data_IF_305100733257
#
_entry.id   IF_305100733257
#
_cell.length_a   1.000
_cell.length_b   1.000
_cell.length_c   1.000
_cell.angle_alpha   90.00
_cell.angle_beta   90.00
_cell.angle_gamma   90.00
#
_symmetry.space_group_name_H-M   'P 1'
#
loop_
_entity.id
_entity.type
_entity.pdbx_description
1 polymer ?
#
# COMPACT_ATOMS: atom_id res chain seq x y z
N UNK A 1 -2.36 10.62 -33.42
CA UNK A 1 -1.39 10.23 -34.79
C UNK A 1 -0.47 9.08 -34.17
N UNK A 2 -0.72 7.97 -35.01
CA UNK A 2 0.56 7.21 -35.38
C UNK A 2 1.62 8.05 -35.72
N UNK A 3 2.60 7.75 -34.99
CA UNK A 3 4.21 8.55 -35.56
C UNK A 3 4.55 7.49 -36.68
N UNK A 4 4.88 7.58 -37.99
CA UNK A 4 5.02 6.81 -39.00
C UNK A 4 6.76 7.20 -38.70
N UNK A 5 7.35 5.80 -37.99
CA UNK A 5 8.19 5.55 -37.06
C UNK A 5 9.66 5.09 -38.22
N UNK A 6 9.27 4.56 -39.60
CA UNK A 6 10.13 4.00 -40.44
C UNK A 6 10.79 5.75 -40.90
N UNK A 7 10.22 6.47 -40.83
CA UNK A 7 11.06 7.98 -41.93
C UNK A 7 12.37 8.59 -40.77
N UNK A 8 11.80 8.17 -39.22
CA UNK A 8 12.81 8.84 -38.36
C UNK A 8 14.18 8.38 -38.55
N UNK A 9 15.63 9.28 -38.34
CA UNK A 9 16.82 8.87 -38.24
C UNK A 9 16.82 9.26 -36.47
N UNK A 10 17.49 8.43 -36.07
CA UNK A 10 18.30 8.38 -34.59
C UNK A 10 18.64 9.83 -34.29
N UNK A 11 19.00 10.89 -34.88
CA UNK A 11 19.05 12.53 -34.20
C UNK A 11 17.29 12.79 -33.77
N UNK A 12 16.55 12.55 -35.29
CA UNK A 12 15.27 12.69 -34.76
C UNK A 12 14.59 12.57 -33.35
N UNK A 13 14.97 10.90 -33.38
CA UNK A 13 15.15 10.33 -31.92
C UNK A 13 15.20 10.89 -30.38
N UNK A 14 16.85 11.15 -30.69
CA UNK A 14 16.86 12.33 -29.98
C UNK A 14 16.26 13.73 -29.10
N UNK A 15 16.05 13.94 -30.37
CA UNK A 15 15.84 15.44 -30.21
C UNK A 15 13.87 15.57 -29.44
N UNK A 16 13.45 14.34 -30.38
CA UNK A 16 12.28 14.03 -29.53
C UNK A 16 11.91 13.80 -28.40
N UNK A 17 12.92 12.66 -27.70
CA UNK A 17 13.16 12.27 -26.39
C UNK A 17 13.61 13.63 -25.66
N UNK A 18 14.21 14.57 -25.93
CA UNK A 18 14.91 15.67 -24.95
C UNK A 18 13.32 16.64 -25.26
N UNK A 19 12.50 16.82 -26.26
CA UNK A 19 11.23 17.71 -26.08
C UNK A 19 10.33 16.92 -25.06
N UNK A 20 9.98 15.49 -25.16
CA UNK A 20 9.17 14.63 -24.05
C UNK A 20 9.98 15.35 -22.98
N UNK A 21 10.82 15.21 -22.38
CA UNK A 21 11.89 15.68 -21.43
C UNK A 21 11.42 16.80 -20.72
N UNK A 22 11.32 17.96 -21.74
CA UNK A 22 11.19 19.50 -21.59
C UNK A 22 9.68 19.53 -21.29
N UNK A 23 8.91 18.65 -21.99
CA UNK A 23 7.27 19.29 -21.85
C UNK A 23 6.79 18.47 -20.64
N UNK A 24 7.74 17.31 -19.85
CA UNK A 24 7.37 16.84 -18.84
C UNK A 24 6.45 15.46 -19.22
N UNK A 25 5.97 14.86 -20.80
CA UNK A 25 5.42 14.02 -21.28
C UNK A 25 5.52 12.47 -20.96
N UNK A 26 4.58 11.85 -20.08
CA UNK A 26 4.97 10.40 -20.16
C UNK A 26 4.89 10.00 -20.88
N UNK A 27 6.02 9.15 -21.97
CA UNK A 27 5.35 8.47 -23.18
C UNK A 27 6.17 6.77 -23.57
N UNK A 28 5.90 6.29 -22.48
CA UNK A 28 6.84 5.16 -21.94
C UNK A 28 6.81 3.75 -22.86
N UNK A 29 5.75 3.98 -23.86
CA UNK A 29 5.31 2.94 -24.57
C UNK A 29 6.15 3.07 -26.03
N UNK A 30 5.87 4.42 -26.56
CA UNK A 30 6.95 4.92 -27.58
C UNK A 30 8.37 5.11 -26.97
N UNK A 31 8.55 5.44 -26.24
CA UNK A 31 10.15 5.65 -25.57
C UNK A 31 11.02 4.12 -26.12
N UNK A 32 9.99 3.40 -25.03
CA UNK A 32 10.76 1.90 -25.75
C UNK A 32 10.81 1.73 -27.11
N UNK A 33 10.17 1.96 -28.06
CA UNK A 33 9.34 1.44 -29.51
C UNK A 33 10.71 1.97 -30.21
N UNK A 34 11.04 3.30 -30.19
CA UNK A 34 12.04 4.49 -30.40
C UNK A 34 13.40 3.56 -30.04
N UNK A 35 13.87 3.29 -28.99
CA UNK A 35 15.01 3.18 -28.06
C UNK A 35 15.00 1.85 -28.92
N UNK A 36 14.59 0.78 -29.10
CA UNK A 36 14.50 -0.69 -29.50
C UNK A 36 15.17 -0.41 -30.98
N UNK A 37 14.13 0.39 -32.08
CA UNK A 37 14.10 0.29 -33.39
C UNK A 37 15.60 1.35 -34.02
N UNK A 38 15.60 1.66 -33.23
CA UNK A 38 16.55 3.39 -34.11
C UNK A 38 17.77 3.55 -33.09
N UNK A 39 18.02 4.21 -31.33
CA UNK A 39 18.68 4.72 -30.83
C UNK A 39 19.23 3.61 -29.82
N UNK A 40 19.13 2.39 -29.68
CA UNK A 40 19.84 1.44 -29.00
C UNK A 40 21.57 1.30 -29.42
N UNK A 41 21.67 1.18 -30.79
CA UNK A 41 22.16 0.66 -31.19
C UNK A 41 23.51 2.50 -31.66
N UNK A 42 22.92 3.48 -31.30
CA UNK A 42 23.22 4.58 -31.74
C UNK A 42 23.31 5.76 -30.52
N UNK A 43 23.29 4.98 -29.51
CA UNK A 43 23.30 5.66 -28.03
C UNK A 43 24.96 6.74 -27.57
N UNK A 44 25.46 5.62 -27.70
CA UNK A 44 26.69 6.27 -27.87
C UNK A 44 27.69 7.62 -28.69
N UNK A 45 26.67 7.66 -29.38
CA UNK A 45 26.65 9.03 -30.58
C UNK A 45 25.97 10.20 -30.17
N UNK A 46 25.16 10.38 -28.96
CA UNK A 46 24.60 11.06 -28.58
C UNK A 46 25.56 12.29 -27.69
N UNK A 47 26.33 11.35 -27.07
CA UNK A 47 27.38 12.19 -26.16
C UNK A 47 26.89 13.37 -25.13
N UNK A 48 27.00 14.08 -25.18
CA UNK A 48 26.57 14.13 -23.08
C UNK A 48 25.62 14.29 -23.19
N UNK A 49 24.36 13.80 -24.37
CA UNK A 49 22.73 13.90 -23.68
C UNK A 49 22.49 12.19 -23.52
N UNK A 50 23.82 11.43 -23.47
CA UNK A 50 23.89 9.38 -23.46
C UNK A 50 23.37 9.69 -22.00
N UNK A 51 23.70 10.22 -20.75
CA UNK A 51 23.28 9.70 -19.32
C UNK A 51 21.48 9.93 -19.56
N UNK A 52 21.18 11.17 -20.15
CA UNK A 52 19.58 11.64 -19.80
C UNK A 52 19.10 10.29 -20.12
N UNK A 53 19.17 10.40 -21.82
CA UNK A 53 18.85 9.53 -22.65
C UNK A 53 18.24 7.99 -21.76
N UNK A 54 19.28 7.14 -21.38
CA UNK A 54 19.54 6.35 -20.83
C UNK A 54 18.28 6.15 -19.59
N UNK A 55 18.72 7.24 -18.61
CA UNK A 55 17.43 7.78 -17.36
C UNK A 55 16.41 7.55 -17.71
N UNK A 56 15.64 8.08 -19.53
CA UNK A 56 14.53 8.32 -19.72
C UNK A 56 14.06 6.85 -20.20
N UNK A 57 14.86 6.75 -21.02
CA UNK A 57 14.78 4.82 -21.48
C UNK A 57 14.17 3.84 -20.09
N UNK A 58 15.07 4.12 -18.98
CA UNK A 58 15.00 3.34 -18.07
C UNK A 58 13.74 3.92 -17.19
N UNK A 59 13.26 4.46 -17.13
CA UNK A 59 11.99 5.14 -16.44
C UNK A 59 11.21 4.35 -17.36
N UNK A 60 11.19 4.57 -18.36
CA UNK A 60 10.31 3.74 -19.56
C UNK A 60 10.22 2.25 -19.52
N UNK A 61 11.12 1.84 -19.37
CA UNK A 61 11.42 0.14 -19.19
C UNK A 61 10.77 -0.12 -18.07
N UNK A 62 11.07 0.55 -16.65
CA UNK A 62 9.87 -0.06 -15.56
C UNK A 62 9.05 0.27 -16.14
N UNK A 63 8.45 1.17 -16.77
CA UNK A 63 7.11 1.10 -17.06
C UNK A 63 6.08 0.14 -17.94
N UNK A 64 6.86 0.10 -18.58
CA UNK A 64 6.60 -0.71 -19.72
C UNK A 64 6.85 -2.45 -19.01
N UNK A 65 7.55 -2.86 -17.93
CA UNK A 65 8.07 -3.97 -17.44
C UNK A 65 9.21 -4.60 -18.42
N UNK A 66 9.79 -3.87 -19.24
CA UNK A 66 11.13 -4.65 -20.11
C UNK A 66 12.10 -4.15 -19.19
N UNK A 67 12.54 -5.49 -17.79
CA UNK A 67 13.63 -5.16 -17.25
C UNK A 67 14.75 -5.71 -17.70
N UNK A 68 14.93 -6.20 -18.92
CA UNK A 68 15.86 -6.82 -19.66
C UNK A 68 16.62 -5.42 -20.18
N UNK A 69 15.75 -4.21 -20.70
CA UNK A 69 16.27 -3.04 -20.97
C UNK A 69 17.01 -2.61 -19.83
N UNK A 70 16.27 -2.25 -19.17
CA UNK A 70 16.43 -1.70 -17.72
C UNK A 70 17.86 -1.86 -16.94
N UNK A 71 18.05 -3.21 -17.33
CA UNK A 71 19.37 -3.69 -16.55
C UNK A 71 20.59 -3.50 -17.68
N UNK A 72 20.32 -3.51 -19.04
CA UNK A 72 21.13 -3.09 -19.64
C UNK A 72 21.71 -1.11 -19.77
N UNK A 73 20.99 -0.43 -19.42
CA UNK A 73 20.69 0.47 -19.08
C UNK A 73 21.49 0.81 -17.97
N UNK A 74 21.12 0.39 -16.74
CA UNK A 74 21.83 0.45 -15.54
C UNK A 74 23.04 0.04 -15.06
N UNK A 75 23.66 -0.83 -16.31
CA UNK A 75 25.10 -1.62 -16.33
C UNK A 75 26.05 -0.47 -17.05
N UNK A 76 25.48 -0.25 -18.19
CA UNK A 76 25.85 1.02 -18.29
C UNK A 76 26.25 2.39 -17.83
N UNK A 77 24.95 2.71 -17.20
CA UNK A 77 25.69 4.02 -16.24
C UNK A 77 25.96 3.30 -14.68
N UNK A 78 26.19 2.37 -14.76
CA UNK A 78 27.31 1.82 -13.79
C UNK A 78 28.83 1.96 -13.77
N UNK A 79 29.12 1.34 -14.88
CA UNK A 79 30.60 1.51 -15.59
C UNK A 79 30.96 3.17 -15.51
N UNK A 80 30.51 3.99 -15.96
CA UNK A 80 30.46 5.13 -15.85
C UNK A 80 30.87 5.64 -14.42
N UNK A 81 29.78 5.62 -13.76
CA UNK A 81 29.62 6.22 -12.57
C UNK A 81 29.03 5.33 -11.53
N UNK A 82 30.16 4.69 -11.32
CA UNK A 82 30.51 3.57 -9.94
C UNK A 82 30.09 3.99 -8.88
N UNK A 83 29.21 3.18 -8.02
CA UNK A 83 29.14 3.53 -7.11
C UNK A 83 27.71 5.28 -6.32
N UNK A 84 27.63 5.77 -7.72
CA UNK A 84 26.60 6.67 -7.59
C UNK A 84 25.37 6.82 -7.02
N UNK A 85 24.52 7.42 -6.14
CA UNK A 85 23.62 6.96 -5.31
C UNK A 85 22.52 6.91 -5.74
N UNK A 86 22.68 7.96 -7.65
CA UNK A 86 21.57 7.56 -8.66
C UNK A 86 21.86 6.31 -9.17
N UNK A 87 22.69 5.81 -9.56
CA UNK A 87 22.73 4.16 -10.26
C UNK A 87 21.96 3.30 -9.01
N UNK A 88 22.37 3.31 -8.05
CA UNK A 88 21.85 2.33 -7.02
C UNK A 88 20.66 2.41 -6.97
N UNK A 89 19.78 3.41 -6.69
CA UNK A 89 18.62 3.98 -6.87
C UNK A 89 17.41 2.92 -8.02
N UNK A 90 18.36 3.14 -9.08
CA UNK A 90 17.78 2.35 -10.05
C UNK A 90 17.84 1.07 -9.99
N UNK A 91 18.96 0.45 -9.50
CA UNK A 91 19.19 -1.28 -9.12
C UNK A 91 17.95 -1.46 -8.28
N UNK A 92 17.85 -0.60 -7.28
CA UNK A 92 17.02 -0.63 -5.85
C UNK A 92 15.35 -0.92 -6.62
N UNK A 93 15.29 -0.43 -7.91
CA UNK A 93 14.17 -0.05 -8.24
C UNK A 93 13.76 -1.28 -8.88
N UNK A 94 14.98 -2.07 -10.00
CA UNK A 94 15.20 -3.17 -10.67
C UNK A 94 14.73 -4.41 -9.68
N UNK A 95 15.27 -4.69 -8.48
CA UNK A 95 15.32 -5.25 -7.50
C UNK A 95 14.04 -5.77 -6.96
N UNK A 96 13.40 -4.29 -6.97
CA UNK A 96 12.14 -4.21 -6.38
C UNK A 96 11.16 -5.09 -7.67
N UNK A 97 11.55 -4.52 -8.86
CA UNK A 97 10.65 -5.14 -10.11
C UNK A 97 10.39 -6.79 -10.11
N UNK A 98 11.84 -7.20 -9.72
CA UNK A 98 11.94 -8.53 -9.82
C UNK A 98 11.75 -9.39 -8.34
N UNK A 99 11.24 -8.73 -7.19
CA UNK A 99 10.32 -9.33 -6.34
C UNK A 99 11.84 -9.65 -5.33
N UNK A 100 13.10 -9.53 -5.63
CA UNK A 100 13.82 -9.46 -4.85
C UNK A 100 14.30 -8.25 -3.49
N UNK A 101 13.13 -8.54 -3.07
CA UNK A 101 13.05 -6.98 -1.61
C UNK A 101 13.77 -7.01 -0.66
N UNK A 102 14.22 -8.57 -0.49
CA UNK A 102 15.52 -8.46 0.79
C UNK A 102 16.78 -7.73 -0.07
N UNK A 103 17.40 -7.81 -1.14
CA UNK A 103 18.13 -6.97 -1.53
C UNK A 103 18.01 -5.64 -1.91
N UNK A 104 16.84 -5.38 -2.44
CA UNK A 104 16.40 -4.18 -2.75
C UNK A 104 16.19 -3.34 -1.00
N UNK A 105 16.45 -3.91 -0.28
CA UNK A 105 16.24 -3.73 0.95
C UNK A 105 17.46 -3.05 1.36
N UNK A 106 18.69 -3.91 1.42
CA UNK A 106 19.85 -3.85 1.88
C UNK A 106 20.41 -2.63 0.53
N UNK A 107 20.43 -2.85 -0.08
CA UNK A 107 20.75 -1.88 -1.07
C UNK A 107 20.04 -0.47 -0.67
N UNK A 108 18.78 -0.36 -0.21
CA UNK A 108 18.32 1.08 -0.18
C UNK A 108 18.67 1.67 1.49
N UNK A 109 19.39 0.59 2.58
CA UNK A 109 20.04 0.52 3.27
C UNK A 109 21.39 1.31 3.28
N UNK A 110 21.61 1.01 2.61
CA UNK A 110 23.49 1.45 1.88
C UNK A 110 23.33 3.17 1.64
N UNK A 111 22.09 3.39 0.41
CA UNK A 111 21.83 4.16 0.65
C UNK A 111 21.70 5.44 1.31
N UNK A 112 20.72 5.17 2.29
CA UNK A 112 20.38 6.58 3.56
C UNK A 112 21.45 6.22 4.23
N UNK A 113 22.87 5.29 4.65
CA UNK A 113 23.82 5.35 5.15
C UNK A 113 24.86 6.20 4.68
N UNK A 114 24.49 6.97 3.64
CA UNK A 114 25.30 7.85 2.65
C UNK A 114 24.70 8.62 2.53
N UNK A 115 23.35 9.00 3.10
CA UNK A 115 22.50 10.29 3.03
C UNK A 115 21.59 10.51 3.99
N UNK A 116 21.66 10.03 5.13
CA UNK A 116 20.63 10.14 6.27
C UNK A 116 19.80 11.13 5.95
N UNK A 117 19.52 12.07 5.33
CA UNK A 117 18.94 13.24 5.01
C UNK A 117 17.69 13.04 4.06
N UNK A 118 17.74 12.33 3.22
CA UNK A 118 17.17 11.75 1.84
C UNK A 118 15.77 10.77 2.72
N UNK A 119 15.18 11.49 2.30
CA UNK A 119 13.30 10.81 2.80
C UNK A 119 12.88 9.81 1.41
N UNK A 120 13.57 10.18 0.27
CA UNK A 120 12.99 9.01 -0.91
C UNK A 120 13.55 7.24 -0.40
N UNK A 121 14.50 6.90 -0.21
CA UNK A 121 14.58 5.76 0.04
C UNK A 121 13.99 5.37 1.30
N UNK A 122 13.89 6.12 2.28
CA UNK A 122 12.94 5.56 3.07
C UNK A 122 11.61 5.09 3.45
N UNK A 123 10.95 6.46 2.38
CA UNK A 123 9.86 6.01 1.70
C UNK A 123 9.59 5.04 0.88
N UNK A 124 10.40 4.35 0.08
CA UNK A 124 10.95 3.52 -0.34
C UNK A 124 10.79 1.41 0.11
N UNK A 125 11.55 2.08 1.25
CA UNK A 125 11.52 0.63 2.26
C UNK A 125 10.18 0.29 2.80
N UNK A 126 9.26 1.51 3.49
CA UNK A 126 7.74 1.78 3.70
C UNK A 126 7.21 0.99 2.55
N UNK A 127 7.24 1.54 1.37
CA UNK A 127 6.64 0.50 0.37
C UNK A 127 6.87 -0.66 -0.47
N UNK A 128 7.69 -1.33 0.19
CA UNK A 128 8.00 -2.41 0.03
C UNK A 128 7.39 -3.34 1.06
N UNK A 129 7.27 -2.70 2.28
CA UNK A 129 7.06 -3.67 3.51
C UNK A 129 5.07 -3.77 2.86
N UNK A 130 4.55 -2.62 2.71
CA UNK A 130 3.11 -2.53 2.31
C UNK A 130 2.75 -3.59 1.37
N UNK A 131 3.72 -3.85 0.18
CA UNK A 131 3.72 -4.36 -0.95
C UNK A 131 3.75 -6.04 -0.83
N UNK A 132 4.59 -6.77 0.47
CA UNK A 132 4.39 -7.55 1.04
C UNK A 132 3.30 -7.89 1.93
N UNK A 133 2.49 -7.08 2.48
CA UNK A 133 1.73 -7.59 3.06
C UNK A 133 1.82 -6.87 4.55
N UNK A 134 3.14 -6.80 5.15
CA UNK A 134 3.63 -6.36 6.70
C UNK A 134 3.34 -5.42 7.12
N UNK A 135 1.46 -5.18 7.04
CA UNK A 135 1.45 -3.76 7.85
C UNK A 135 1.66 -3.01 8.95
N UNK A 136 1.38 -3.93 9.75
CA UNK A 136 2.42 -3.59 11.50
C UNK A 136 3.75 -3.01 10.97
N UNK A 137 4.41 -3.55 10.09
CA UNK A 137 5.84 -3.00 10.10
C UNK A 137 5.83 -1.71 9.51
N UNK A 138 5.11 -2.08 8.51
CA UNK A 138 5.27 -0.39 7.60
C UNK A 138 4.64 0.56 8.79
N UNK A 139 3.60 0.28 9.57
CA UNK A 139 2.65 1.38 10.32
C UNK A 139 3.87 1.63 11.33
N UNK A 140 5.32 0.57 11.84
CA UNK A 140 5.77 1.11 12.84
C UNK A 140 6.56 2.05 12.00
N UNK A 141 7.49 1.51 10.82
CA UNK A 141 8.32 2.45 10.27
C UNK A 141 7.94 3.43 9.44
N UNK A 142 6.75 3.68 9.21
CA UNK A 142 6.33 5.15 8.77
C UNK A 142 6.03 6.01 10.23
N UNK A 143 6.03 5.54 11.31
CA UNK A 143 5.55 6.17 12.68
C UNK A 143 7.13 6.88 12.58
N UNK A 144 7.94 5.88 12.58
CA UNK A 144 9.25 6.30 12.89
C UNK A 144 10.21 7.64 11.75
N UNK A 145 9.77 7.18 11.01
CA UNK A 145 9.90 8.63 9.24
C UNK A 145 9.50 9.53 9.72
N UNK A 146 8.13 9.44 10.39
CA UNK A 146 7.38 10.89 10.91
C UNK A 146 7.83 11.52 11.76
N UNK A 147 8.70 10.70 12.68
CA UNK A 147 9.78 11.67 13.77
C UNK A 147 10.36 12.21 13.30
N UNK A 148 11.32 12.08 12.28
CA UNK A 148 12.47 12.82 11.93
C UNK A 148 12.26 13.80 10.77
N UNK A 149 10.83 13.56 9.65
CA UNK A 149 10.31 13.97 8.67
C UNK A 149 9.07 14.34 8.97
N UNK A 150 7.88 15.44 9.90
CA UNK A 150 6.86 15.82 10.48
C UNK A 150 5.96 16.34 9.87
N UNK A 151 7.11 17.17 8.53
CA UNK A 151 6.09 18.15 7.80
C UNK A 151 5.88 17.52 6.26
N UNK A 152 5.78 15.78 6.54
CA UNK A 152 5.68 15.32 5.13
C UNK A 152 4.06 14.85 5.01
N UNK A 153 2.87 15.58 4.60
CA UNK A 153 2.07 15.17 4.57
C UNK A 153 1.50 14.32 3.74
N UNK A 154 2.53 13.50 2.41
CA UNK A 154 1.73 12.30 2.07
C UNK A 154 2.16 10.91 2.78
N UNK A 155 3.18 11.03 3.78
CA UNK A 155 3.41 10.12 4.68
C UNK A 155 2.66 10.12 5.81
N UNK A 156 1.93 10.84 6.27
CA UNK A 156 0.64 10.86 7.07
C UNK A 156 -0.37 10.55 6.35
N UNK A 157 -0.77 10.68 5.04
CA UNK A 157 -2.33 10.49 4.32
C UNK A 157 -1.81 8.97 4.66
N UNK A 158 -0.69 8.33 4.10
CA UNK A 158 -0.54 6.92 4.05
C UNK A 158 -0.62 6.04 5.55
N UNK A 159 -0.16 6.92 6.50
CA UNK A 159 -0.14 6.24 7.85
C UNK A 159 -1.68 6.23 8.36
N UNK A 160 -2.48 7.03 7.79
CA UNK A 160 -3.61 7.24 8.33
C UNK A 160 -4.73 6.03 7.53
N UNK A 161 -4.29 5.75 6.20
CA UNK A 161 -4.83 4.94 5.14
C UNK A 161 -3.79 3.27 5.58
N UNK A 162 -3.43 3.21 6.26
CA UNK A 162 -2.61 1.51 7.03
C UNK A 162 -3.36 1.49 8.18
N UNK A 163 -3.82 2.20 9.45
CA UNK A 163 -4.43 2.37 10.44
C UNK A 163 -5.99 2.15 10.03
N UNK A 164 -6.78 2.62 9.12
CA UNK A 164 -7.74 2.46 9.18
C UNK A 164 -7.49 0.83 7.97
N UNK A 165 -6.57 0.44 7.75
CA UNK A 165 -6.97 -0.92 7.43
C UNK A 165 -6.82 -1.78 8.17
N UNK A 166 -6.17 -1.82 9.39
CA UNK A 166 -5.71 -2.26 10.76
C UNK A 166 -7.28 -1.96 11.77
N UNK A 167 -8.23 -1.42 11.63
CA UNK A 167 -9.30 -0.97 12.08
C UNK A 167 -9.25 0.02 13.52
N UNK A 168 -8.32 0.61 13.46
CA UNK A 168 -7.25 1.42 14.72
C UNK A 168 -7.80 2.89 14.23
N UNK A 169 -9.32 3.21 14.21
CA UNK A 169 -9.88 4.50 14.09
C UNK A 169 -9.24 5.87 14.82
N UNK A 170 -9.35 5.57 16.24
CA UNK A 170 -8.57 6.44 17.13
C UNK A 170 -7.53 7.02 16.17
N UNK A 171 -6.11 6.22 16.25
CA UNK A 171 -5.09 6.61 14.90
C UNK A 171 -4.76 7.49 13.82
N UNK A 172 -6.09 6.72 13.40
CA UNK A 172 -6.27 7.58 12.01
C UNK A 172 -7.40 8.70 11.72
N UNK A 173 -7.73 9.19 13.47
CA UNK A 173 -8.47 10.75 13.13
C UNK A 173 -6.96 11.50 13.43
N UNK A 174 -6.01 11.15 14.56
CA UNK A 174 -4.50 12.01 14.60
C UNK A 174 -4.29 12.35 13.78
N UNK A 175 -3.81 11.02 13.03
CA UNK A 175 -2.66 11.62 11.64
C UNK A 175 -4.12 12.38 10.57
N UNK A 176 -5.28 12.21 10.61
CA UNK A 176 -5.98 13.05 9.75
C UNK A 176 -5.75 14.72 10.93
N UNK A 177 -5.40 14.72 11.99
CA UNK A 177 -5.68 15.90 12.77
C UNK A 177 -4.17 16.27 12.57
N UNK A 178 -3.36 15.94 12.36
CA UNK A 178 -1.85 16.38 12.11
C UNK A 178 -2.29 16.94 10.26
N UNK A 179 -2.92 16.40 9.34
CA UNK A 179 -2.76 16.75 8.24
C UNK A 179 -3.72 18.25 8.18
N UNK A 180 -4.54 18.71 9.54
CA UNK A 180 -5.78 19.70 9.54
C UNK A 180 -4.62 20.79 9.80
N UNK A 181 -3.89 20.13 10.94
CA UNK A 181 -2.78 21.48 10.97
C UNK A 181 -2.06 22.22 10.20
N UNK A 182 -1.37 21.33 9.30
CA UNK A 182 -1.25 22.34 7.78
C UNK A 182 -1.86 22.65 6.67
N UNK A 183 -3.47 22.43 6.56
CA UNK A 183 -4.58 22.36 5.74
C UNK A 183 -5.70 22.74 6.31
N UNK A 184 -5.77 23.78 7.40
CA UNK A 184 -6.87 24.05 8.34
C UNK A 184 -8.01 24.10 7.71
N UNK A 185 -8.42 25.07 6.37
CA UNK A 185 -9.36 25.38 5.14
C UNK A 185 -9.67 24.30 4.52
N UNK A 186 -9.15 22.53 4.64
CA UNK A 186 -9.35 22.07 3.41
C UNK A 186 -10.69 20.77 3.75
N UNK A 187 -11.51 21.28 3.20
CA UNK A 187 -13.02 20.66 3.52
C UNK A 187 -12.89 19.21 3.36
N UNK A 188 -12.01 18.62 2.36
CA UNK A 188 -11.50 17.45 2.11
C UNK A 188 -11.09 16.60 3.84
N UNK A 189 -10.27 16.88 4.22
CA UNK A 189 -9.84 16.59 5.66
C UNK A 189 -10.54 16.48 6.73
N UNK A 190 -11.66 18.15 6.79
CA UNK A 190 -12.81 18.08 7.60
C UNK A 190 -13.92 16.48 7.66
N UNK A 191 -13.90 16.74 6.20
CA UNK A 191 -15.02 15.66 5.99
C UNK A 191 -14.77 14.22 5.96
N UNK A 192 -13.19 14.29 5.68
CA UNK A 192 -12.39 12.44 5.85
C UNK A 192 -12.38 12.12 7.47
N UNK A 193 -12.16 13.09 8.12
CA UNK A 193 -11.95 12.94 10.07
C UNK A 193 -13.46 12.54 10.04
N UNK A 194 -14.61 13.69 9.87
CA UNK A 194 -16.35 13.12 10.66
C UNK A 194 -16.51 11.41 9.79
N UNK A 195 -16.14 11.00 8.64
CA UNK A 195 -16.33 9.95 8.11
C UNK A 195 -15.63 8.49 9.45
N UNK A 196 -14.66 8.89 9.73
CA UNK A 196 -13.76 7.94 10.50
C UNK A 196 -14.23 7.80 11.77
N UNK A 197 -14.59 9.25 12.43
CA UNK A 197 -15.36 9.28 13.54
C UNK A 197 -17.04 8.63 13.37
N UNK A 198 -17.32 8.68 12.33
CA UNK A 198 -18.49 8.47 12.43
C UNK A 198 -19.04 6.82 12.61
N UNK A 199 -18.01 6.11 11.58
CA UNK A 199 -17.79 4.82 11.95
C UNK A 199 -17.43 4.39 13.20
N UNK A 200 -16.06 5.25 13.84
CA UNK A 200 -15.98 4.93 15.13
C UNK A 200 -17.05 4.40 16.48
N UNK A 201 -17.88 5.58 16.13
CA UNK A 201 -19.37 5.49 17.21
C UNK A 201 -19.95 4.70 16.76
N UNK A 202 -19.95 4.57 15.26
CA UNK A 202 -21.23 3.13 15.18
C UNK A 202 -21.19 2.14 15.66
N UNK A 203 -19.79 1.73 15.46
CA UNK A 203 -18.83 0.27 16.20
C UNK A 203 -19.28 0.43 17.78
N UNK A 204 -18.90 1.46 18.60
CA UNK A 204 -19.16 1.90 19.82
C UNK A 204 -20.65 1.43 20.08
N UNK A 205 -21.32 1.87 19.39
CA UNK A 205 -23.04 2.08 19.68
C UNK A 205 -23.64 0.26 19.57
N UNK A 206 -23.05 -0.35 18.26
CA UNK A 206 -23.03 -1.72 17.86
C UNK A 206 -22.80 -2.15 19.57
N UNK A 207 -21.44 -2.49 19.79
CA UNK A 207 -20.85 -3.01 20.92
C UNK A 207 -21.27 -2.63 22.15
N UNK A 208 -22.11 -1.72 22.64
CA UNK A 208 -22.48 -1.68 23.54
C UNK A 208 -24.07 -1.83 23.97
N UNK A 209 -25.20 -2.21 22.34
CA UNK A 209 -26.48 -2.79 22.24
C UNK A 209 -25.73 -4.45 22.46
N UNK A 210 -24.63 -4.68 22.06
CA UNK A 210 -24.73 -6.60 22.02
C UNK A 210 -24.25 -6.65 23.73
N UNK A 211 -23.42 -5.52 24.63
CA UNK A 211 -23.36 -5.79 25.69
C UNK A 211 -24.42 -5.75 26.75
N UNK A 212 -25.00 -5.00 26.47
CA UNK A 212 -26.58 -4.99 26.84
C UNK A 212 -27.55 -6.19 26.89
N UNK A 213 -27.58 -6.40 25.36
CA UNK A 213 -28.29 -8.09 25.31
C UNK A 213 -27.85 -9.15 25.99
N UNK A 214 -26.16 -9.20 26.12
CA UNK A 214 -25.64 -10.33 27.08
C UNK A 214 -25.87 -10.20 28.37
N UNK A 215 -26.10 -8.95 28.73
CA UNK A 215 -26.23 -8.81 30.06
C UNK A 215 -28.16 -9.12 30.37
N UNK A 216 -28.89 -8.72 29.99
CA UNK A 216 -30.17 -8.95 29.73
C UNK A 216 -30.64 -10.31 29.40
N UNK A 217 -29.27 -11.49 28.77
CA UNK A 217 -29.52 -12.74 29.02
C UNK A 217 -29.36 -13.42 30.21
N UNK A 218 -28.11 -12.80 30.51
CA UNK A 218 -27.71 -13.22 31.75
C UNK A 218 -28.52 -13.13 33.36
N UNK A 219 -29.22 -12.08 33.08
CA UNK A 219 -30.38 -12.33 33.83
C UNK A 219 -31.44 -12.95 33.98
N UNK A 220 -31.67 -13.34 32.92
CA UNK A 220 -32.93 -14.16 32.34
C UNK A 220 -32.15 -15.76 32.65
N UNK A 221 -30.92 -16.02 32.64
CA UNK A 221 -30.95 -17.16 32.98
C UNK A 221 -30.75 -17.76 34.38
N UNK A 222 -30.52 -16.84 35.13
CA UNK A 222 -30.59 -16.05 36.68
C UNK A 222 -31.47 -16.29 37.79
N UNK A 223 -32.82 -16.42 36.61
CA UNK A 223 -34.55 -16.68 37.64
C UNK A 223 -33.99 -17.93 37.96
N UNK A 224 -34.25 -18.18 39.49
CA UNK A 224 -34.27 -19.50 39.95
C UNK A 224 -35.44 -20.59 38.95
N UNK A 225 -36.88 -19.80 38.50
CA UNK A 225 -37.64 -20.97 37.83
C UNK A 225 -37.26 -21.15 36.69
N UNK A 226 -36.34 -20.90 36.41
CA UNK A 226 -35.86 -21.56 35.24
C UNK A 226 -34.48 -22.60 35.42
N UNK A 227 -33.86 -22.35 36.58
CA UNK A 227 -32.74 -23.27 37.01
C UNK A 227 -33.25 -24.70 37.34
N UNK A 228 -34.52 -24.98 37.79
CA UNK A 228 -35.35 -25.59 38.27
C UNK A 228 -35.43 -26.46 36.70
N UNK A 229 -35.71 -26.04 36.01
CA UNK A 229 -36.01 -26.96 34.42
C UNK A 229 -35.20 -26.79 33.51
N UNK A 230 -33.74 -26.04 33.68
CA UNK A 230 -32.46 -26.79 33.01
C UNK A 230 -31.75 -27.61 34.05
N UNK A 231 -32.14 -28.02 35.33
CA UNK A 231 -31.33 -29.06 36.04
C UNK A 231 -32.66 -30.09 35.75
N UNK A 232 -33.80 -30.15 35.37
CA UNK A 232 -34.91 -31.27 35.25
C UNK A 232 -34.46 -32.13 34.08
N UNK A 233 -34.38 -30.94 32.98
CA UNK A 233 -33.32 -31.33 31.65
C UNK A 233 -32.21 -32.18 31.78
N UNK A 234 -30.83 -31.37 32.27
CA UNK A 234 -30.16 -32.36 32.94
C UNK A 234 -30.20 -33.41 33.22
N UNK A 235 -30.89 -33.08 34.15
CA UNK A 235 -30.76 -34.59 35.06
C UNK A 235 -31.55 -35.82 34.10
N UNK A 236 -32.29 -35.56 33.14
CA UNK A 236 -33.18 -36.39 32.08
C UNK A 236 -32.35 -36.66 30.98
N UNK A 237 -31.38 -36.24 30.79
CA UNK A 237 -30.00 -36.35 29.67
C UNK A 237 -29.34 -37.12 29.66
N UNK A 238 -28.92 -36.78 31.66
CA UNK A 238 -27.83 -38.07 32.03
C UNK A 238 -28.30 -39.59 31.97
N UNK A 239 -29.92 -39.46 31.95
CA UNK A 239 -30.74 -40.66 32.08
C UNK A 239 -30.82 -41.87 30.68
N UNK A 240 -30.70 -41.06 29.82
CA UNK A 240 -30.78 -41.37 28.77
C UNK A 240 -29.38 -41.12 27.60
N UNK A 241 -28.37 -41.43 28.09
CA UNK A 241 -26.85 -41.88 27.41
C UNK A 241 -27.01 -43.06 27.08
N UNK A 242 -28.49 -43.81 25.98
CA UNK A 242 -28.06 -44.80 25.44
C UNK A 242 -28.11 -45.12 23.92
N UNK A 243 -28.79 -43.74 23.08
CA UNK A 243 -28.38 -43.41 21.87
C UNK A 243 -29.06 -42.55 20.89
N UNK A 244 -28.09 -42.05 20.27
CA UNK A 244 -27.69 -41.61 18.84
C UNK A 244 -27.16 -40.15 19.04
N UNK A 245 -25.69 -39.60 19.02
CA UNK A 245 -25.62 -38.80 18.46
C UNK A 245 -26.22 -38.09 17.14
N UNK A 246 -26.06 -36.81 17.20
CA UNK A 246 -26.71 -35.77 15.97
C UNK A 246 -28.37 -35.89 15.52
N UNK A 247 -28.81 -34.76 16.22
CA UNK A 247 -29.69 -33.76 15.39
C UNK A 247 -29.90 -32.56 15.64
N UNK A 248 -29.69 -31.35 14.56
CA UNK A 248 -30.60 -30.22 14.73
C UNK A 248 -29.95 -29.03 15.71
N UNK A 249 -28.75 -28.55 15.03
CA UNK A 249 -29.12 -27.22 14.93
C UNK A 249 -30.07 -26.80 13.74
N UNK A 250 -31.45 -26.52 14.06
CA UNK A 250 -32.24 -25.75 13.08
C UNK A 250 -33.74 -25.58 13.71
N UNK A 251 -34.37 -24.60 12.94
CA UNK A 251 -35.32 -24.06 12.96
C UNK A 251 -36.56 -24.01 14.90
N UNK A 252 -36.79 -22.85 15.27
CA UNK A 252 -38.37 -22.66 15.27
C UNK A 252 -38.27 -21.18 14.63
N UNK A 253 -38.79 -20.94 13.23
CA UNK A 253 -39.20 -20.21 12.68
C UNK A 253 -40.55 -20.34 13.11
N UNK A 254 -41.87 -19.12 13.92
CA UNK A 254 -42.94 -18.30 13.69
C UNK A 254 -44.48 -19.32 13.46
N UNK A 255 -44.92 -19.29 14.85
CA UNK A 255 -46.58 -18.92 14.44
C UNK A 255 -47.33 -18.09 15.12
N UNK A 256 -47.84 -17.55 14.11
CA UNK A 256 -49.03 -16.85 14.54
C UNK A 256 -50.15 -17.44 15.21
N UNK A 257 -50.99 -16.67 15.93
CA UNK A 257 -52.12 -16.65 15.80
C UNK A 257 -53.28 -17.07 17.30
N UNK A 258 -53.72 -15.76 17.19
CA UNK A 258 -54.86 -15.67 18.05
C UNK A 258 -55.79 -16.59 19.34
N UNK A 259 -55.29 -15.37 20.34
CA UNK A 259 -57.19 -15.04 20.83
C UNK A 259 -57.46 -13.57 21.67
#
# INVERSE_FOLDING_TARGET
>A
MAYNFKEMCWKDVRDQFRKWREDNERRSDEVIQLWEALLENHVQKTGNEMHLILEQVLIAAFDTSRLDIAGKCIETLNIEFPESMRVMKFEAMRLEALQMYEEATDLLDEIISKDETNAAPRKRKIAILKARGFRSEAIKDLSEYLKTFMSDQEAWHELCGLYLAEGDYSKAVFCMEELLLHNPHSHLIHQRIAEIRYTMNAIINTYNKVRRNQQVFRRHTRKPHYILIFDFIGFWMFLTESVLFLFSMCFVTKKYKDN
#
